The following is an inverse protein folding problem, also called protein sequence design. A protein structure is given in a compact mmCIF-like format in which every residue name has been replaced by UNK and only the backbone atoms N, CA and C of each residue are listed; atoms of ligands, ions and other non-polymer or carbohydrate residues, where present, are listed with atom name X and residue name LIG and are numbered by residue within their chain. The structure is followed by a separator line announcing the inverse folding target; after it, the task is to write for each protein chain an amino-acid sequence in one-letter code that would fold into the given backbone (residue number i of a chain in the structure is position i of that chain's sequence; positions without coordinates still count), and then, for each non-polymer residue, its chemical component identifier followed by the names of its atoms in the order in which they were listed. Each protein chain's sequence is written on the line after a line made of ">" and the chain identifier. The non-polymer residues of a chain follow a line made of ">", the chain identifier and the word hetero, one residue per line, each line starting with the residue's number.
data_IF_419066281363
#
_entry.id   IF_419066281363
#
_cell.length_a   1.000
_cell.length_b   1.000
_cell.length_c   1.000
_cell.angle_alpha   90.00
_cell.angle_beta   90.00
_cell.angle_gamma   90.00
#
_symmetry.space_group_name_H-M   'P 1'
#
loop_
_entity.id
_entity.type
_entity.pdbx_description
1 polymer ?
#
# COMPACT_ATOMS: atom_id res chain seq x y z
N UNK A 1 -9.46 14.53 -12.17
CA UNK A 1 -10.83 15.40 -11.52
C UNK A 1 -11.18 14.10 -11.00
N UNK A 2 -12.46 14.48 -10.16
CA UNK A 2 -13.24 13.66 -9.28
C UNK A 2 -14.22 13.02 -10.21
N UNK A 3 -14.66 12.28 -10.04
CA UNK A 3 -16.04 11.08 -11.11
C UNK A 3 -16.83 10.39 -10.27
N UNK A 4 -18.08 10.84 -10.45
CA UNK A 4 -19.29 9.96 -9.67
C UNK A 4 -19.42 9.12 -10.55
N UNK A 5 -20.39 7.72 -9.95
CA UNK A 5 -21.15 6.90 -10.51
C UNK A 5 -19.85 5.46 -10.98
N UNK A 6 -18.73 5.78 -10.47
CA UNK A 6 -17.99 4.91 -11.31
C UNK A 6 -17.05 3.82 -10.51
N UNK A 7 -16.40 3.10 -10.50
CA UNK A 7 -15.98 1.87 -9.62
C UNK A 7 -17.33 1.48 -8.63
N UNK A 8 -16.79 0.90 -7.75
CA UNK A 8 -17.96 0.58 -6.39
C UNK A 8 -18.96 1.48 -6.23
N UNK A 9 -18.86 2.49 -6.63
CA UNK A 9 -19.89 3.42 -6.68
C UNK A 9 -21.15 3.20 -7.64
N UNK A 10 -20.73 2.39 -8.79
CA UNK A 10 -22.18 1.65 -9.23
C UNK A 10 -22.93 0.49 -8.91
N UNK A 11 -22.40 -0.04 -7.47
CA UNK A 11 -23.18 -0.47 -5.95
C UNK A 11 -23.39 -0.06 -5.26
N UNK A 12 -22.71 1.09 -4.70
CA UNK A 12 -22.75 1.50 -3.58
C UNK A 12 -24.22 2.48 -3.51
N UNK A 13 -24.22 3.34 -4.89
CA UNK A 13 -24.95 4.46 -4.99
C UNK A 13 -26.40 3.68 -4.82
N UNK A 14 -27.02 2.52 -5.53
CA UNK A 14 -27.92 2.00 -5.95
C UNK A 14 -28.96 1.70 -4.76
N UNK A 15 -27.92 1.34 -3.80
CA UNK A 15 -27.56 0.91 -2.52
C UNK A 15 -28.64 2.15 -1.45
N UNK A 16 -27.24 3.44 -1.57
CA UNK A 16 -27.78 4.76 -1.01
C UNK A 16 -28.95 5.11 -1.92
N UNK A 17 -29.65 5.18 -2.41
CA UNK A 17 -30.71 5.78 -3.45
C UNK A 17 -32.00 5.13 -2.38
N UNK A 18 -31.63 3.65 -2.49
CA UNK A 18 -32.78 2.75 -1.82
C UNK A 18 -32.92 3.03 -0.15
N UNK A 19 -31.73 3.37 0.22
CA UNK A 19 -31.80 3.28 1.78
C UNK A 19 -32.35 4.83 2.30
N UNK A 20 -32.27 5.71 0.89
CA UNK A 20 -33.10 7.44 1.42
C UNK A 20 -34.60 6.96 0.66
N UNK A 21 -34.84 6.93 -0.65
CA UNK A 21 -35.99 6.29 -0.53
C UNK A 21 -36.53 4.44 -1.13
N UNK A 22 -36.92 3.70 -0.33
CA UNK A 22 -37.43 2.58 -0.41
C UNK A 22 -38.23 1.93 -1.76
N UNK A 23 -38.91 3.07 -2.11
CA UNK A 23 -39.59 3.00 -4.18
C UNK A 23 -38.59 2.76 -4.66
N UNK A 24 -37.33 3.28 -5.00
CA UNK A 24 -36.64 3.14 -5.76
C UNK A 24 -35.73 1.74 -5.39
N UNK A 25 -35.56 1.21 -6.45
CA UNK A 25 -35.11 -0.16 -6.58
C UNK A 25 -35.77 -1.44 -5.68
N UNK A 26 -37.47 -1.04 -6.15
CA UNK A 26 -37.95 -2.24 -4.63
C UNK A 26 -37.90 -3.53 -5.55
N UNK A 27 -37.77 -4.59 -5.45
CA UNK A 27 -37.56 -5.63 -5.68
C UNK A 27 -36.73 -6.20 -6.59
N UNK A 28 -35.27 -5.28 -6.43
CA UNK A 28 -34.17 -5.47 -6.75
C UNK A 28 -33.51 -6.41 -6.38
N UNK A 29 -32.95 -7.55 -6.80
CA UNK A 29 -32.61 -8.76 -6.55
C UNK A 29 -30.54 -7.86 -5.35
N UNK A 30 -30.21 -7.28 -6.68
CA UNK A 30 -28.97 -6.87 -6.14
C UNK A 30 -29.00 -6.01 -5.15
N UNK A 31 -29.75 -5.18 -5.45
CA UNK A 31 -30.48 -4.09 -4.27
C UNK A 31 -30.53 -4.38 -2.37
N UNK A 32 -31.38 -5.54 -2.37
CA UNK A 32 -32.04 -5.99 -1.25
C UNK A 32 -31.08 -7.17 -0.96
N UNK A 33 -29.93 -7.57 -1.94
CA UNK A 33 -28.80 -8.41 -0.98
C UNK A 33 -28.03 -7.69 -0.67
N UNK A 34 -27.51 -6.19 -1.17
CA UNK A 34 -26.60 -5.46 -0.51
C UNK A 34 -27.08 -5.12 0.79
N UNK A 35 -28.02 -4.61 0.52
CA UNK A 35 -28.72 -4.30 2.15
C UNK A 35 -28.48 -4.98 3.02
N UNK A 36 -29.02 -6.10 2.55
CA UNK A 36 -29.12 -7.45 4.07
C UNK A 36 -26.97 -8.01 4.41
N UNK A 37 -26.43 -7.64 3.09
CA UNK A 37 -25.51 -8.45 3.49
C UNK A 37 -23.85 -7.69 3.41
N UNK A 38 -24.24 -5.86 2.51
CA UNK A 38 -23.10 -4.98 2.94
C UNK A 38 -22.67 -4.19 4.14
N UNK A 39 -21.84 -4.88 5.04
CA UNK A 39 -20.94 -5.03 6.16
C UNK A 39 -20.45 -3.51 6.66
N UNK A 40 -21.40 -2.80 6.38
CA UNK A 40 -20.85 -0.57 6.38
C UNK A 40 -21.99 0.06 7.05
N UNK A 41 -21.91 0.72 8.27
CA UNK A 41 -22.55 1.18 8.51
C UNK A 41 -22.60 2.85 7.70
N UNK A 42 -21.72 3.07 7.01
CA UNK A 42 -21.53 4.51 6.20
C UNK A 42 -22.75 4.59 5.70
N UNK A 43 -23.38 4.04 4.84
CA UNK A 43 -24.43 4.50 4.04
C UNK A 43 -25.85 4.36 4.68
N UNK A 44 -26.03 3.39 5.76
CA UNK A 44 -27.67 3.77 6.97
C UNK A 44 -27.54 5.03 7.37
N UNK A 45 -26.18 5.80 7.51
CA UNK A 45 -26.17 6.68 8.50
C UNK A 45 -25.90 8.20 7.35
N UNK A 46 -25.37 7.69 6.05
CA UNK A 46 -25.64 8.82 5.26
C UNK A 46 -26.98 8.95 4.71
N UNK A 47 -27.71 7.98 4.61
CA UNK A 47 -29.07 8.27 4.39
C UNK A 47 -30.38 9.03 4.78
N UNK A 48 -29.55 8.78 5.85
CA UNK A 48 -30.65 9.56 7.39
C UNK A 48 -30.26 11.04 6.84
N UNK A 49 -29.33 11.68 6.33
CA UNK A 49 -28.39 12.98 6.60
C UNK A 49 -28.37 13.92 4.87
N UNK A 50 -29.12 12.71 4.09
CA UNK A 50 -28.71 13.37 2.71
C UNK A 50 -30.13 13.17 1.83
N UNK A 51 -30.74 13.98 0.92
CA UNK A 51 -31.11 13.86 -0.04
C UNK A 51 -31.02 12.97 -1.00
N UNK A 52 -31.66 12.44 -1.75
CA UNK A 52 -31.24 11.54 -3.57
C UNK A 52 -30.62 12.47 -4.50
N UNK A 53 -30.79 13.85 -4.28
CA UNK A 53 -30.43 15.04 -5.10
C UNK A 53 -28.91 15.75 -4.39
N UNK A 54 -28.81 15.30 -3.24
CA UNK A 54 -27.15 15.57 -2.78
C UNK A 54 -26.44 14.89 -2.67
N UNK A 55 -26.69 13.52 -3.25
CA UNK A 55 -25.50 12.38 -3.42
C UNK A 55 -24.31 12.95 -4.10
N UNK A 56 -24.26 13.82 -5.35
CA UNK A 56 -23.12 14.11 -5.54
C UNK A 56 -22.40 15.52 -5.65
N UNK A 57 -22.94 15.97 -4.29
CA UNK A 57 -22.42 16.85 -3.82
C UNK A 57 -21.39 16.85 -2.49
N UNK A 58 -22.26 15.46 -2.04
CA UNK A 58 -21.69 14.89 -0.61
C UNK A 58 -20.56 13.87 -1.05
N UNK A 59 -20.90 13.17 -1.83
CA UNK A 59 -19.82 12.46 -2.49
C UNK A 59 -18.63 13.21 -2.45
N UNK A 60 -18.51 14.50 -3.19
CA UNK A 60 -17.40 15.04 -3.55
C UNK A 60 -16.58 15.67 -2.01
N UNK A 61 -18.01 16.25 -1.48
CA UNK A 61 -16.97 16.78 -0.14
C UNK A 61 -16.36 15.63 0.69
N UNK A 62 -17.06 14.58 0.66
CA UNK A 62 -15.93 13.64 1.54
C UNK A 62 -15.04 12.76 0.67
N UNK A 63 -14.99 12.78 -0.26
CA UNK A 63 -13.86 12.50 -1.32
C UNK A 63 -13.10 13.24 -1.01
N UNK A 64 -12.57 14.89 -0.54
CA UNK A 64 -11.92 16.06 -0.77
C UNK A 64 -11.51 15.94 0.96
N UNK A 65 -12.66 15.74 1.97
CA UNK A 65 -11.67 15.42 3.57
C UNK A 65 -11.46 13.93 4.06
N UNK A 66 -11.64 13.09 3.29
CA UNK A 66 -11.47 11.79 3.11
C UNK A 66 -9.79 12.11 2.44
N UNK A 67 -9.32 12.39 1.73
CA UNK A 67 -8.19 12.31 0.98
C UNK A 67 -7.42 13.22 1.55
N UNK A 68 -7.38 14.78 2.44
CA UNK A 68 -7.46 15.58 3.20
C UNK A 68 -6.68 15.25 4.92
N UNK A 69 -7.46 14.28 5.29
CA UNK A 69 -7.27 13.70 6.27
C UNK A 69 -6.27 12.58 6.23
N UNK A 70 -6.39 11.73 5.38
CA UNK A 70 -5.37 10.37 5.00
C UNK A 70 -3.83 11.16 4.82
N UNK A 71 -3.81 12.04 3.53
CA UNK A 71 -2.81 12.88 3.46
C UNK A 71 -1.68 13.09 4.68
N UNK A 72 -3.09 14.01 5.72
CA UNK A 72 -2.32 14.81 6.85
C UNK A 72 -2.02 13.43 7.88
N UNK A 73 -2.61 12.45 8.06
CA UNK A 73 -1.97 11.62 9.06
C UNK A 73 -0.55 10.91 8.59
N UNK A 74 -0.68 10.47 7.35
CA UNK A 74 0.29 10.23 6.75
C UNK A 74 1.33 11.08 6.80
N UNK A 75 1.62 12.20 6.21
CA UNK A 75 2.32 13.40 7.22
C UNK A 75 2.83 13.64 8.54
N UNK A 76 1.76 13.16 9.29
CA UNK A 76 1.50 13.41 10.49
C UNK A 76 2.97 12.40 11.31
N UNK A 77 2.40 10.90 10.99
CA UNK A 77 3.19 9.63 10.99
C UNK A 77 4.85 10.07 10.91
N UNK A 78 5.29 10.18 9.60
CA UNK A 78 6.36 10.31 9.17
C UNK A 78 7.15 11.13 9.45
N UNK A 79 6.36 12.24 9.80
CA UNK A 79 7.16 13.98 10.81
C UNK A 79 7.30 13.14 12.17
N UNK A 80 6.23 12.45 12.38
CA UNK A 80 7.01 11.73 14.07
C UNK A 80 7.75 10.64 14.16
N UNK A 81 8.01 10.23 12.91
CA UNK A 81 8.99 8.58 12.87
C UNK A 81 10.43 9.65 12.19
N UNK A 82 10.73 10.60 10.97
CA UNK A 82 11.71 11.25 10.35
C UNK A 82 11.83 12.46 11.57
N UNK A 83 11.55 13.24 12.12
CA UNK A 83 11.52 14.06 12.82
C UNK A 83 12.25 15.44 11.88
N UNK A 84 11.86 15.25 10.67
CA UNK A 84 12.17 16.10 9.94
C UNK A 84 11.44 16.10 8.90
N UNK A 85 10.83 17.93 8.37
CA UNK A 85 9.83 18.15 7.59
C UNK A 85 10.17 17.25 6.53
N UNK A 86 11.30 17.53 5.55
CA UNK A 86 11.36 17.37 4.34
C UNK A 86 11.01 15.91 4.14
N UNK A 87 11.86 15.16 5.09
CA UNK A 87 11.65 13.48 4.95
C UNK A 87 10.14 12.88 5.05
N UNK A 88 9.43 13.98 5.87
CA UNK A 88 8.01 13.25 6.26
C UNK A 88 7.28 13.87 5.09
N UNK A 89 7.35 14.84 3.99
CA UNK A 89 6.77 15.18 2.85
C UNK A 89 7.31 14.22 1.62
N UNK A 90 8.21 13.69 2.24
CA UNK A 90 9.09 12.77 0.77
C UNK A 90 8.08 11.35 0.92
N UNK A 91 8.41 10.98 2.43
CA UNK A 91 7.91 9.88 2.28
C UNK A 91 6.50 9.52 2.63
N UNK A 92 5.93 10.86 2.05
CA UNK A 92 4.34 10.71 1.79
C UNK A 92 3.68 10.98 0.44
N UNK A 93 4.77 11.73 -0.55
CA UNK A 93 4.84 11.45 -2.08
C UNK A 93 5.37 10.36 -2.40
N UNK A 94 6.43 9.54 -1.44
CA UNK A 94 6.39 8.30 -1.99
C UNK A 94 5.71 7.58 -1.97
N UNK A 95 5.02 7.77 -0.85
CA UNK A 95 3.44 6.97 -0.81
C UNK A 95 2.20 7.17 -1.88
N UNK A 96 2.04 8.57 -2.37
CA UNK A 96 1.20 8.51 -2.93
C UNK A 96 1.70 8.33 -4.65
N UNK A 97 3.14 8.53 -5.17
CA UNK A 97 3.55 8.56 -6.32
C UNK A 97 4.29 6.86 -6.12
N UNK A 98 4.73 5.93 -5.65
CA UNK A 98 5.16 5.11 -6.00
C UNK A 98 4.64 3.79 -5.17
N UNK A 99 3.44 4.31 -4.07
CA UNK A 99 2.93 3.09 -3.85
C UNK A 99 1.90 2.21 -5.08
N UNK A 100 1.81 0.89 -5.08
CA UNK A 100 1.27 0.21 -6.02
C UNK A 100 -0.52 0.28 -6.30
N UNK A 101 -1.08 0.98 -5.24
CA UNK A 101 -2.39 1.05 -4.49
C UNK A 101 -3.02 2.25 -5.77
N UNK A 102 -3.50 1.63 -7.05
CA UNK A 102 -3.80 2.83 -7.51
C UNK A 102 -4.85 3.11 -7.32
N UNK A 103 -5.78 2.74 -5.90
CA UNK A 103 -6.93 2.87 -5.10
C UNK A 103 -6.60 4.54 -4.88
N UNK A 104 -5.51 5.13 -4.33
CA UNK A 104 -5.31 6.70 -4.03
C UNK A 104 -4.91 7.51 -4.80
N UNK A 105 -5.04 7.43 -6.06
CA UNK A 105 -5.16 8.12 -7.44
C UNK A 105 -7.06 8.08 -8.08
N UNK A 106 -7.70 7.27 -7.02
CA UNK A 106 -8.46 7.01 -8.00
C UNK A 106 -9.80 8.14 -8.03
N UNK A 107 -10.25 8.38 -9.05
CA UNK A 107 -10.92 9.75 -8.92
C UNK A 107 -12.59 9.57 -8.24
N UNK A 108 -13.17 8.33 -7.77
CA UNK A 108 -14.52 8.14 -7.47
C UNK A 108 -13.99 8.27 -5.43
N UNK A 109 -14.94 8.67 -4.95
CA UNK A 109 -15.01 8.50 -3.15
C UNK A 109 -15.92 6.92 -3.26
N UNK A 110 -14.90 6.31 -2.01
CA UNK A 110 -15.43 5.01 -1.42
C UNK A 110 -15.49 5.47 -0.20
N UNK A 111 -15.87 4.27 0.21
CA UNK A 111 -16.57 4.37 1.87
C UNK A 111 -14.89 3.71 2.34
N UNK A 112 -14.54 3.32 1.97
CA UNK A 112 -13.30 2.71 2.40
C UNK A 112 -11.84 3.61 2.01
N UNK A 113 -11.95 4.71 1.32
CA UNK A 113 -10.64 6.26 1.93
C UNK A 113 -11.63 6.91 2.80
N UNK A 114 -12.72 6.61 3.27
CA UNK A 114 -13.04 7.44 4.40
C UNK A 114 -12.72 6.90 5.96
N UNK A 115 -13.27 5.46 5.99
CA UNK A 115 -12.56 4.45 6.53
C UNK A 115 -10.48 4.24 6.80
N UNK A 116 -10.40 4.89 5.73
CA UNK A 116 -8.72 4.89 5.70
C UNK A 116 -8.39 6.02 6.20
N UNK A 117 -8.88 7.21 6.49
CA UNK A 117 -8.32 8.33 6.91
C UNK A 117 -8.63 8.28 8.44
N UNK A 118 -9.26 7.72 9.25
CA UNK A 118 -9.40 7.28 10.20
C UNK A 118 -8.48 6.23 10.62
N UNK A 119 -8.73 4.93 10.10
CA UNK A 119 -7.03 3.90 10.51
C UNK A 119 -5.92 4.26 10.41
N UNK A 120 -5.48 5.61 9.29
CA UNK A 120 -4.35 6.12 9.67
C UNK A 120 -4.21 7.11 10.90
N UNK A 121 -4.81 7.66 11.43
CA UNK A 121 -5.34 8.63 12.50
C UNK A 121 -4.66 7.38 13.09
N UNK A 122 -5.76 6.02 13.79
CA UNK A 122 -5.15 5.40 14.61
C UNK A 122 -3.97 4.40 14.27
N UNK A 123 -3.44 4.52 13.23
CA UNK A 123 -1.65 4.25 13.26
C UNK A 123 -0.94 5.33 13.44
N UNK A 124 -0.86 6.58 13.43
CA UNK A 124 -0.83 7.08 13.97
C UNK A 124 -0.57 7.46 15.48
N UNK A 125 -1.83 7.25 16.30
CA UNK A 125 -1.72 7.32 17.86
C UNK A 125 -1.15 5.94 18.06
N UNK A 126 -1.25 5.24 17.45
CA UNK A 126 -0.13 3.88 18.00
C UNK A 126 1.34 4.32 17.99
N UNK A 127 1.88 4.68 16.89
CA UNK A 127 3.54 5.17 16.76
C UNK A 127 3.73 6.50 17.99
N UNK A 128 2.77 6.79 18.00
CA UNK A 128 2.62 8.31 19.59
C UNK A 128 2.30 7.13 20.52
N UNK A 129 2.54 5.80 20.87
CA UNK A 129 2.37 4.98 22.18
C UNK A 129 0.63 5.41 22.86
N UNK A 130 0.11 5.63 22.19
CA UNK A 130 -1.28 5.97 22.76
C UNK A 130 -2.28 5.45 22.40
N UNK A 131 -2.10 4.09 22.76
CA UNK A 131 -2.82 2.60 22.29
C UNK A 131 -4.41 2.28 22.52
N UNK A 132 -4.65 3.29 23.69
CA UNK A 132 -6.53 3.38 23.88
C UNK A 132 -6.71 3.95 22.79
N UNK A 133 -6.65 5.48 22.75
CA UNK A 133 -7.10 5.99 21.25
C UNK A 133 -6.87 5.65 19.96
N UNK A 134 -5.87 5.09 19.71
CA UNK A 134 -5.57 4.44 18.51
C UNK A 134 -6.68 3.64 18.40
N UNK A 135 -6.92 2.44 19.49
CA UNK A 135 -7.91 1.05 19.14
C UNK A 135 -9.41 1.94 19.71
N UNK A 136 -9.87 3.01 20.04
CA UNK A 136 -11.42 3.49 19.98
C UNK A 136 -11.13 3.76 18.19
N UNK A 137 -9.81 4.30 17.64
CA UNK A 137 -10.11 5.29 15.69
C UNK A 137 -10.36 3.87 15.21
N UNK A 138 -9.50 2.78 15.52
CA UNK A 138 -9.72 1.17 15.18
C UNK A 138 -11.03 1.04 15.01
N UNK A 139 -11.26 1.09 15.80
CA UNK A 139 -12.91 0.13 16.07
C UNK A 139 -13.88 0.97 15.57
N UNK A 140 -13.70 2.28 16.00
CA UNK A 140 -14.76 3.46 15.11
C UNK A 140 -14.40 3.07 13.26
N UNK A 141 -13.65 3.03 13.37
CA UNK A 141 -13.09 2.84 11.62
C UNK A 141 -13.29 1.49 11.39
N UNK A 142 -13.40 0.22 12.11
CA UNK A 142 -14.13 -0.93 11.90
C UNK A 142 -15.56 -0.93 11.56
N UNK A 143 -16.62 -0.14 11.63
CA UNK A 143 -18.10 0.25 11.52
C UNK A 143 -18.09 0.88 9.72
N UNK A 144 -16.95 1.30 9.29
CA UNK A 144 -17.21 1.73 7.99
C UNK A 144 -16.58 0.95 7.16
N UNK A 145 -15.48 0.01 7.86
CA UNK A 145 -14.72 -0.60 7.16
C UNK A 145 -13.94 -1.98 7.75
N UNK A 146 -14.42 -3.57 8.40
CA UNK A 146 -14.17 -3.90 9.62
C UNK A 146 -12.58 -4.08 9.30
N UNK A 147 -12.54 -4.55 7.74
CA UNK A 147 -11.37 -6.00 7.63
C UNK A 147 -9.72 -4.90 7.54
N UNK A 148 -10.02 -3.39 7.08
CA UNK A 148 -8.97 -2.62 6.96
C UNK A 148 -8.14 -2.38 7.84
N UNK A 149 -9.61 -1.86 9.13
CA UNK A 149 -9.07 -1.62 10.60
C UNK A 149 -8.77 -3.11 11.72
N UNK A 150 -9.11 -4.13 11.32
CA UNK A 150 -8.56 -5.16 11.83
C UNK A 150 -6.74 -5.52 11.50
N UNK A 151 -6.54 -5.43 10.81
CA UNK A 151 -5.11 -5.60 10.57
C UNK A 151 -4.31 -4.85 11.50
N UNK A 152 -4.23 -3.14 11.47
CA UNK A 152 -3.47 -2.45 12.39
C UNK A 152 -3.91 -2.95 13.56
N UNK A 153 -5.07 -2.91 14.24
CA UNK A 153 -5.90 -3.63 15.40
C UNK A 153 -4.78 -4.90 15.78
N UNK A 154 -4.49 -5.63 15.02
CA UNK A 154 -3.37 -6.87 15.05
C UNK A 154 -2.43 -6.89 15.25
N UNK A 155 -1.34 -5.79 14.55
CA UNK A 155 -0.48 -5.49 14.71
C UNK A 155 0.02 -4.62 16.08
N UNK A 156 -1.01 -3.84 16.44
CA UNK A 156 -0.84 -3.41 17.69
C UNK A 156 -1.18 -4.55 18.52
N UNK A 157 -1.54 -5.15 18.57
CA UNK A 157 -1.89 -6.42 19.17
C UNK A 157 -0.38 -7.42 19.87
N UNK A 158 0.14 -7.64 18.28
CA UNK A 158 1.26 -8.48 18.59
C UNK A 158 2.39 -7.37 18.80
N UNK A 159 2.51 -6.26 18.88
CA UNK A 159 3.69 -4.92 19.58
C UNK A 159 3.47 -5.30 21.13
N UNK A 160 1.98 -5.20 21.55
CA UNK A 160 1.61 -4.53 23.07
C UNK A 160 2.23 -6.53 23.51
N UNK A 161 1.89 -7.56 22.94
CA UNK A 161 1.79 -8.86 23.84
C UNK A 161 3.46 -8.93 23.72
N UNK A 162 4.37 -8.74 22.65
CA UNK A 162 5.54 -8.57 22.62
C UNK A 162 6.26 -7.60 23.65
N UNK A 163 6.10 -6.56 23.73
CA UNK A 163 5.93 -5.09 24.49
C UNK A 163 5.87 -5.79 26.15
N UNK A 164 4.73 -6.96 26.43
CA UNK A 164 3.89 -6.81 27.47
C UNK A 164 4.63 -6.39 29.07
N UNK A 165 6.04 -6.82 29.02
CA UNK A 165 6.63 -6.27 30.22
C UNK A 165 7.13 -4.78 30.50
N UNK A 166 7.07 -4.35 29.30
CA UNK A 166 6.94 -2.53 29.30
C UNK A 166 5.46 -2.30 29.36
N UNK A 167 4.65 -2.42 28.81
CA UNK A 167 3.12 -1.68 28.56
C UNK A 167 1.71 -2.83 29.96
N UNK A 168 2.24 -3.62 30.08
CA UNK A 168 1.70 -4.43 31.07
C UNK A 168 0.14 -5.02 30.35
N UNK A 169 -0.20 -6.25 30.58
CA UNK A 169 -1.02 -7.29 29.99
C UNK A 169 -2.91 -5.88 29.90
N UNK A 170 -2.82 -5.48 31.11
CA UNK A 170 -3.85 -4.26 31.14
C UNK A 170 -3.75 -3.41 29.96
N UNK A 171 -2.91 -3.00 29.69
CA UNK A 171 -2.84 -1.83 28.15
C UNK A 171 -3.66 -3.02 27.19
N UNK A 172 -2.92 -4.38 26.88
CA UNK A 172 -3.48 -5.45 25.94
C UNK A 172 -4.86 -5.33 26.45
N UNK A 173 -5.20 -5.29 27.22
CA UNK A 173 -6.53 -5.96 27.66
C UNK A 173 -7.35 -4.48 27.30
N UNK A 174 -6.88 -3.63 28.15
CA UNK A 174 -8.15 -2.20 27.58
C UNK A 174 -7.97 -1.77 26.07
N UNK A 175 -7.01 -1.87 25.43
CA UNK A 175 -7.13 -1.44 23.97
C UNK A 175 -7.99 -2.28 23.00
N UNK A 176 -7.92 -3.93 23.46
CA UNK A 176 -8.75 -4.62 22.90
C UNK A 176 -10.42 -4.63 23.43
N UNK A 177 -10.48 -4.04 24.68
CA UNK A 177 -11.86 -4.01 24.84
C UNK A 177 -12.33 -2.75 24.39
N UNK A 178 -11.87 -1.96 24.40
CA UNK A 178 -11.94 -0.41 23.77
C UNK A 178 -12.17 -0.47 22.35
N UNK A 179 -11.39 -1.22 20.99
CA UNK A 179 -11.78 -1.71 20.03
C UNK A 179 -12.82 -2.17 19.70
N UNK A 180 -13.08 -2.88 20.67
CA UNK A 180 -14.67 -4.04 20.82
C UNK A 180 -15.78 -3.05 21.28
N UNK A 181 -15.78 -2.10 21.88
CA UNK A 181 -16.56 -1.29 22.57
C UNK A 181 -16.89 -0.08 21.30
N UNK A 182 -16.27 0.67 20.45
CA UNK A 182 -16.22 1.52 19.08
C UNK A 182 -16.49 0.39 18.28
N UNK A 183 -16.41 -1.05 18.09
CA UNK A 183 -16.82 -1.48 16.74
C UNK A 183 -18.00 -1.94 17.36
N UNK A 184 -18.65 -2.35 18.47
CA UNK A 184 -19.76 -2.92 18.78
C UNK A 184 -20.88 -2.76 17.87
N UNK A 185 -21.37 -1.85 16.96
CA UNK A 185 -22.03 -2.01 16.26
C UNK A 185 -21.97 -2.83 14.80
N UNK A 186 -20.61 -3.08 14.01
CA UNK A 186 -20.11 -4.05 13.46
C UNK A 186 -20.27 -5.33 13.87
N UNK A 187 -19.51 -5.51 15.03
CA UNK A 187 -19.67 -6.90 15.80
C UNK A 187 -21.16 -7.45 16.05
N UNK A 188 -22.35 -6.52 16.51
CA UNK A 188 -23.47 -6.81 16.55
C UNK A 188 -24.16 -7.39 15.44
N UNK A 189 -23.88 -6.29 14.30
CA UNK A 189 -24.57 -6.88 13.00
C UNK A 189 -23.60 -8.14 12.16
N UNK A 190 -22.44 -8.88 12.75
CA UNK A 190 -21.74 -9.63 12.24
C UNK A 190 -22.40 -10.90 12.84
N UNK A 191 -22.73 -11.07 14.00
CA UNK A 191 -23.23 -12.04 15.11
C UNK A 191 -24.64 -11.91 14.44
N UNK A 192 -25.06 -11.45 14.60
CA UNK A 192 -26.50 -11.40 14.00
C UNK A 192 -26.65 -12.10 12.48
N UNK A 193 -26.52 -11.75 11.85
CA UNK A 193 -25.68 -12.21 10.18
C UNK A 193 -25.26 -13.47 10.26
N UNK A 194 -24.37 -13.80 10.92
CA UNK A 194 -23.64 -15.07 11.10
C UNK A 194 -24.08 -16.43 11.80
N UNK A 195 -24.81 -15.51 13.55
CA UNK A 195 -25.84 -16.91 14.31
C UNK A 195 -27.33 -16.81 13.47
N UNK A 196 -27.98 -15.81 13.05
CA UNK A 196 -28.88 -16.33 12.01
C UNK A 196 -29.15 -16.53 10.65
N UNK A 197 -27.82 -16.52 10.14
CA UNK A 197 -27.67 -17.23 8.79
C UNK A 197 -27.93 -19.00 8.84
N UNK A 198 -28.99 -19.05 8.83
CA UNK A 198 -29.40 -20.21 8.21
C UNK A 198 -28.16 -21.30 8.18
N UNK A 199 -27.26 -22.19 8.78
CA UNK A 199 -26.95 -23.18 8.37
C UNK A 199 -27.55 -24.27 7.66
N UNK A 200 -28.38 -23.80 6.72
CA UNK A 200 -29.20 -24.62 5.79
C UNK A 200 -28.56 -24.63 4.20
N UNK A 201 -27.74 -23.77 4.41
CA UNK A 201 -27.11 -23.74 3.44
C UNK A 201 -26.83 -25.25 2.12
N UNK A 202 -27.41 -25.47 1.12
CA UNK A 202 -27.84 -26.59 0.35
C UNK A 202 -26.41 -27.18 0.31
N UNK A 203 -26.60 -28.40 1.08
CA UNK A 203 -24.82 -29.14 0.74
C UNK A 203 -23.68 -29.48 -0.22
N UNK A 204 -24.73 -29.07 -1.57
CA UNK A 204 -24.21 -29.13 -2.89
C UNK A 204 -23.59 -27.87 -3.33
N UNK A 205 -24.06 -26.43 -2.09
CA UNK A 205 -23.32 -25.15 -2.59
C UNK A 205 -21.81 -25.62 -1.60
N UNK A 206 -22.13 -26.45 -0.78
CA UNK A 206 -20.53 -26.47 0.13
C UNK A 206 -19.98 -27.52 -0.67
N UNK A 207 -20.37 -27.98 -1.48
CA UNK A 207 -19.44 -29.37 -2.22
C UNK A 207 -18.03 -28.60 -2.90
N UNK A 208 -18.53 -27.25 -3.22
CA UNK A 208 -17.69 -26.97 -4.71
C UNK A 208 -18.17 -25.07 -4.42
N UNK A 209 -18.17 -24.77 -2.82
CA UNK A 209 -17.66 -23.18 -2.79
C UNK A 209 -15.89 -22.98 -2.88
N UNK A 210 -15.17 -23.56 -2.54
CA UNK A 210 -13.66 -23.24 -2.67
C UNK A 210 -13.67 -22.72 -4.11
N UNK A 211 -14.01 -23.56 -5.12
CA UNK A 211 -13.90 -23.35 -6.60
C UNK A 211 -14.46 -22.52 -6.91
N UNK A 212 -15.69 -22.03 -7.02
CA UNK A 212 -16.57 -20.94 -6.91
C UNK A 212 -15.88 -19.70 -6.16
N UNK A 213 -15.31 -20.00 -5.31
CA UNK A 213 -14.38 -18.45 -4.31
C UNK A 213 -13.07 -18.57 -5.22
N UNK A 214 -12.53 -19.47 -5.91
CA UNK A 214 -11.33 -19.11 -6.80
C UNK A 214 -11.90 -17.95 -7.91
N UNK A 215 -12.85 -18.23 -8.47
CA UNK A 215 -13.11 -17.92 -9.78
C UNK A 215 -13.84 -16.58 -9.58
N UNK A 216 -14.55 -16.40 -8.33
CA UNK A 216 -15.59 -14.43 -7.79
C UNK A 216 -14.10 -13.78 -7.13
N UNK A 217 -13.47 -14.49 -6.26
CA UNK A 217 -12.85 -13.77 -5.90
C UNK A 217 -10.95 -14.28 -5.71
N UNK A 218 -10.67 -14.62 -7.07
CA UNK A 218 -9.25 -15.07 -6.91
C UNK A 218 -7.57 -14.34 -6.49
N UNK A 219 -8.77 -12.70 -6.52
CA UNK A 219 -7.56 -11.54 -5.12
C UNK A 219 -7.36 -12.67 -4.03
N UNK A 220 -8.12 -13.10 -2.96
CA UNK A 220 -8.17 -13.72 -1.83
C UNK A 220 -7.02 -14.47 -1.39
N UNK A 221 -6.46 -15.15 -2.85
CA UNK A 221 -5.04 -15.87 -2.12
C UNK A 221 -3.98 -15.58 -3.16
N UNK A 222 -3.12 -15.72 -2.06
CA UNK A 222 -1.94 -15.90 -2.16
C UNK A 222 -1.02 -15.86 -3.55
N UNK A 223 -1.67 -16.93 -4.27
CA UNK A 223 -0.78 -16.91 -5.64
C UNK A 223 -2.00 -17.15 -6.67
N UNK A 224 -3.12 -16.20 -6.15
CA UNK A 224 -3.73 -15.85 -7.43
C UNK A 224 -5.03 -17.70 -8.11
N UNK A 225 -4.91 -18.14 -9.05
CA UNK A 225 -5.78 -19.19 -9.85
C UNK A 225 -4.59 -20.07 -9.97
N UNK A 226 -3.26 -20.05 -9.52
CA UNK A 226 -2.34 -21.19 -9.65
C UNK A 226 -2.01 -22.13 -8.58
N UNK A 227 -2.12 -23.35 -9.42
CA UNK A 227 -2.25 -24.84 -8.42
C UNK A 227 -1.14 -25.16 -7.87
N UNK A 228 -0.88 -25.12 -6.29
CA UNK A 228 0.18 -25.44 -5.67
C UNK A 228 1.47 -26.08 -6.07
N UNK A 229 0.70 -27.09 -6.58
CA UNK A 229 1.62 -28.40 -7.39
C UNK A 229 2.80 -28.00 -8.36
N UNK A 230 2.32 -27.33 -9.41
CA UNK A 230 2.46 -26.19 -10.51
C UNK A 230 3.29 -25.13 -9.94
N UNK A 231 2.94 -24.87 -8.73
CA UNK A 231 4.15 -23.76 -8.37
C UNK A 231 5.82 -23.90 -7.84
N UNK A 232 5.92 -25.62 -7.54
CA UNK A 232 6.79 -25.70 -7.36
C UNK A 232 7.51 -26.69 -8.48
N UNK A 233 7.04 -26.67 -9.35
CA UNK A 233 7.97 -27.65 -10.12
C UNK A 233 8.46 -26.78 -11.30
N UNK A 234 8.23 -25.34 -11.34
CA UNK A 234 8.71 -24.12 -12.43
C UNK A 234 9.30 -23.12 -11.66
N UNK A 235 10.44 -23.24 -11.42
CA UNK A 235 11.23 -21.57 -10.81
C UNK A 235 10.52 -20.77 -11.47
N UNK A 236 10.08 -20.43 -12.72
CA UNK A 236 10.22 -19.66 -13.48
C UNK A 236 8.62 -19.25 -13.10
N UNK A 237 7.58 -20.17 -12.85
CA UNK A 237 5.93 -20.24 -12.01
C UNK A 237 6.11 -19.44 -10.65
N UNK A 238 7.32 -19.93 -10.23
CA UNK A 238 7.44 -19.94 -8.25
C UNK A 238 7.91 -17.85 -8.70
N UNK A 239 8.81 -17.75 -9.42
CA UNK A 239 9.27 -16.53 -9.16
C UNK A 239 8.25 -15.99 -9.54
N UNK A 240 7.70 -15.62 -10.72
CA UNK A 240 6.31 -14.73 -11.05
C UNK A 240 5.45 -14.77 -10.21
N UNK A 241 4.94 -15.80 -9.52
CA UNK A 241 3.61 -15.83 -8.27
C UNK A 241 4.50 -14.97 -6.96
N UNK A 242 5.81 -15.11 -6.83
CA UNK A 242 5.94 -15.01 -5.71
C UNK A 242 6.87 -13.42 -5.80
N UNK A 243 6.80 -12.65 -6.36
CA UNK A 243 7.58 -11.51 -6.60
C UNK A 243 7.11 -10.57 -5.81
N UNK A 244 5.77 -10.03 -5.55
CA UNK A 244 5.62 -8.82 -4.34
C UNK A 244 6.01 -9.52 -3.41
N UNK A 245 6.00 -10.97 -2.73
CA UNK A 245 6.31 -11.50 -1.04
C UNK A 245 7.64 -10.87 -0.96
N UNK A 246 8.55 -11.28 -1.98
CA UNK A 246 9.99 -11.40 -2.24
C UNK A 246 10.66 -10.11 -2.06
N UNK A 247 9.77 -9.11 -3.36
CA UNK A 247 10.04 -7.69 -2.99
C UNK A 247 9.94 -7.21 -1.17
N UNK A 248 8.72 -7.87 -0.83
CA UNK A 248 8.37 -6.81 0.80
C UNK A 248 9.21 -7.54 1.35
N UNK A 249 9.36 -8.51 1.37
CA UNK A 249 10.80 -9.84 2.19
C UNK A 249 12.01 -8.52 2.04
N UNK A 250 12.56 -8.59 0.80
CA UNK A 250 13.53 -7.41 0.72
C UNK A 250 14.09 -6.64 1.23
N UNK A 251 12.62 -5.37 1.12
CA UNK A 251 11.94 -4.27 1.72
C UNK A 251 12.35 -4.42 3.46
N UNK A 252 11.93 -5.31 3.68
CA UNK A 252 12.00 -5.87 5.32
C UNK A 252 13.50 -6.19 5.84
N UNK A 253 14.20 -7.00 5.10
CA UNK A 253 15.93 -6.97 5.07
C UNK A 253 16.75 -5.69 4.53
N UNK A 254 16.11 -5.04 4.06
CA UNK A 254 17.16 -3.88 3.76
C UNK A 254 16.88 -2.66 4.59
N UNK A 255 15.42 -2.71 5.30
CA UNK A 255 15.50 -1.94 7.02
C UNK A 255 15.84 -2.64 7.78
N UNK A 256 15.81 -3.65 8.09
CA UNK A 256 16.21 -3.97 8.71
C UNK A 256 17.60 -4.26 9.13
N UNK A 257 19.04 -4.72 8.29
CA UNK A 257 20.07 -4.60 8.21
C UNK A 257 20.51 -3.17 7.89
N UNK A 258 20.03 -2.29 7.43
CA UNK A 258 20.90 -1.04 6.80
C UNK A 258 19.68 0.48 7.66
N UNK A 259 19.06 0.39 7.64
CA UNK A 259 18.39 1.35 8.62
C UNK A 259 17.61 1.55 9.89
N UNK A 260 19.27 2.49 10.59
CA UNK A 260 18.99 2.68 11.93
C UNK A 260 18.08 3.06 12.66
N UNK A 261 16.76 3.45 12.12
CA UNK A 261 15.71 4.05 12.23
C UNK A 261 14.76 3.23 13.00
N UNK A 262 14.80 1.92 11.57
CA UNK A 262 13.70 1.42 11.61
C UNK A 262 14.26 -0.07 12.77
N UNK A 263 15.93 -0.10 13.17
CA UNK A 263 16.09 -1.48 13.93
C UNK A 263 15.89 -0.61 15.50
N UNK A 264 15.76 0.88 15.53
CA UNK A 264 15.55 1.01 16.89
C UNK A 264 13.61 1.27 17.29
N UNK A 265 12.98 1.16 15.94
CA UNK A 265 11.15 1.01 16.21
C UNK A 265 10.97 -0.21 16.29
N UNK A 266 10.80 -0.27 17.69
CA UNK A 266 10.21 -2.18 17.68
C UNK A 266 8.98 -1.67 17.49
N UNK A 267 7.58 -0.79 17.21
CA UNK A 267 6.37 -0.88 16.44
C UNK A 267 6.56 -0.68 15.41
N UNK A 268 7.57 -0.38 14.03
CA UNK A 268 7.54 -0.98 12.83
C UNK A 268 8.10 -2.23 12.62
N UNK A 269 8.83 -2.80 13.59
CA UNK A 269 9.36 -4.44 13.45
C UNK A 269 7.95 -4.90 13.68
N UNK A 270 7.24 -5.13 14.82
CA UNK A 270 6.34 -5.66 15.07
C UNK A 270 5.08 -5.55 13.99
N UNK A 271 4.89 -4.17 13.57
CA UNK A 271 3.74 -4.01 12.68
C UNK A 271 4.24 -5.20 11.57
N UNK A 272 6.04 -5.30 10.85
CA UNK A 272 5.35 -5.70 9.65
C UNK A 272 5.50 -7.47 9.78
N UNK A 273 6.25 -7.76 11.37
CA UNK A 273 6.09 -9.13 11.55
C UNK A 273 4.52 -9.88 11.56
N UNK A 274 3.61 -8.71 12.13
CA UNK A 274 2.35 -9.15 12.19
C UNK A 274 1.49 -9.41 10.72
N UNK A 275 2.56 -8.57 10.15
CA UNK A 275 2.01 -8.50 8.50
C UNK A 275 2.29 -9.41 7.94
N UNK A 276 3.53 -10.54 7.75
CA UNK A 276 3.96 -11.45 7.33
C UNK A 276 2.90 -12.69 7.65
N UNK A 277 3.18 -12.26 9.52
CA UNK A 277 2.14 -14.01 10.04
C UNK A 277 0.80 -13.57 8.99
N UNK A 278 0.22 -12.80 8.95
CA UNK A 278 -1.14 -12.72 8.19
C UNK A 278 -0.89 -13.14 7.12
N UNK A 279 0.00 -13.38 6.39
CA UNK A 279 0.22 -13.69 5.03
C UNK A 279 0.45 -15.26 5.03
N UNK A 280 1.38 -15.87 6.31
CA UNK A 280 1.62 -17.32 6.18
C UNK A 280 0.52 -17.57 7.02
N UNK A 281 -0.78 -17.10 7.44
CA UNK A 281 -1.88 -17.34 7.86
C UNK A 281 -2.78 -17.50 6.34
N UNK A 282 -2.73 -16.78 5.86
CA UNK A 282 -3.51 -16.25 4.46
C UNK A 282 -2.63 -17.78 3.24
N UNK A 283 -1.61 -18.01 3.19
CA UNK A 283 -1.50 -18.86 2.52
C UNK A 283 -1.79 -20.42 3.60
N UNK A 284 -1.78 -20.99 4.67
CA UNK A 284 -2.17 -21.77 5.01
C UNK A 284 -3.30 -22.05 5.22
N UNK A 285 -4.26 -21.36 5.33
CA UNK A 285 -5.90 -21.24 4.93
C UNK A 285 -6.57 -20.92 4.13
N UNK A 286 -5.88 -20.63 2.54
CA UNK A 286 -6.26 -20.78 1.35
C UNK A 286 -5.66 -22.26 1.26
N UNK A 287 -4.78 -23.11 1.19
CA UNK A 287 -3.96 -23.81 0.66
C UNK A 287 -3.88 -25.07 1.84
N UNK A 288 -3.51 -25.12 2.32
CA UNK A 288 -3.38 -26.27 3.29
C UNK A 288 -4.60 -26.77 3.94
N UNK A 289 -5.59 -25.41 4.69
CA UNK A 289 -6.24 -26.12 5.52
C UNK A 289 -7.70 -25.09 4.85
N UNK A 290 -8.51 -25.19 3.78
CA UNK A 290 -9.20 -24.04 3.13
C UNK A 290 -10.27 -23.49 4.43
N UNK A 291 -10.26 -22.56 4.97
CA UNK A 291 -10.99 -22.25 5.47
C UNK A 291 -11.60 -20.92 5.35
N UNK A 292 -13.40 -20.99 4.65
CA UNK A 292 -13.94 -19.81 4.28
C UNK A 292 -13.55 -18.86 5.02
N UNK A 293 -13.66 -18.67 6.38
CA UNK A 293 -14.05 -17.34 7.41
C UNK A 293 -12.73 -16.67 7.15
N UNK A 294 -11.43 -17.61 6.94
CA UNK A 294 -10.47 -16.49 7.03
C UNK A 294 -10.10 -16.05 5.61
N UNK A 295 -10.63 -16.93 4.30
CA UNK A 295 -10.63 -16.89 3.29
C UNK A 295 -11.19 -15.12 3.15
N UNK A 296 -12.47 -15.40 4.04
CA UNK A 296 -13.39 -14.03 3.96
C UNK A 296 -12.60 -12.44 4.24
N UNK A 297 -11.75 -13.19 4.89
CA UNK A 297 -11.00 -11.72 5.63
C UNK A 297 -10.13 -11.35 4.84
N UNK A 298 -9.79 -12.02 3.62
CA UNK A 298 -8.57 -11.62 2.12
C UNK A 298 -7.61 -10.80 3.18
N UNK A 299 -7.34 -11.90 3.56
CA UNK A 299 -5.77 -11.26 4.45
C UNK A 299 -4.42 -10.79 3.64
N UNK A 300 -4.22 -11.36 2.29
CA UNK A 300 -3.57 -10.78 1.70
C UNK A 300 -3.42 -9.26 1.07
N UNK A 301 -4.83 -8.29 1.34
CA UNK A 301 -5.05 -7.11 1.65
C UNK A 301 -3.91 -6.32 2.44
N UNK A 302 -3.11 -6.89 3.70
CA UNK A 302 -2.95 -6.60 4.78
C UNK A 302 -1.33 -6.15 3.97
N UNK A 303 -1.02 -6.52 2.74
CA UNK A 303 0.28 -6.16 2.03
C UNK A 303 0.25 -5.00 1.61
N UNK A 304 -1.16 -4.08 1.45
CA UNK A 304 -0.52 -2.83 1.53
C UNK A 304 0.20 -1.62 2.40
N UNK A 305 0.30 -2.38 3.47
CA UNK A 305 -0.34 -2.04 4.79
C UNK A 305 1.62 -2.29 4.98
N UNK A 306 2.12 -3.13 4.87
CA UNK A 306 3.75 -3.51 5.07
C UNK A 306 3.95 -2.71 4.01
N UNK A 307 3.41 -2.57 2.82
CA UNK A 307 4.07 -1.51 2.24
C UNK A 307 4.48 -0.42 1.75
N UNK A 308 3.16 -0.30 2.51
CA UNK A 308 3.14 1.83 3.34
C UNK A 308 4.70 1.70 4.09
N UNK A 309 4.59 1.11 5.17
CA UNK A 309 5.34 1.22 6.31
C UNK A 309 6.93 0.63 5.35
N UNK A 310 7.05 0.02 4.89
CA UNK A 310 8.40 -0.46 4.44
C UNK A 310 8.87 0.91 3.37
N UNK A 311 7.89 0.95 2.46
CA UNK A 311 8.55 2.08 1.46
C UNK A 311 8.74 3.41 2.31
N UNK A 312 8.03 4.00 3.41
CA UNK A 312 8.37 5.02 4.00
C UNK A 312 9.86 5.09 4.67
N UNK A 313 9.88 3.55 5.50
CA UNK A 313 11.18 3.76 6.23
C UNK A 313 12.63 3.83 5.24
N UNK A 314 12.10 2.82 3.99
CA UNK A 314 12.89 2.66 2.65
C UNK A 314 13.35 4.36 2.05
N UNK A 315 12.40 5.12 2.16
CA UNK A 315 12.72 6.43 2.20
C UNK A 315 13.40 7.39 2.87
N UNK A 316 12.81 6.68 4.23
CA UNK A 316 14.10 7.86 5.40
C UNK A 316 15.31 7.12 4.99
N UNK A 317 15.62 5.97 4.84
CA UNK A 317 17.11 5.47 4.13
C UNK A 317 17.80 6.10 3.18
N UNK A 318 16.77 6.56 2.43
CA UNK A 318 17.65 7.12 0.85
C UNK A 318 17.77 8.78 1.42
N UNK A 319 16.99 9.11 2.03
CA UNK A 319 17.50 10.79 2.29
C UNK A 319 18.88 10.69 3.54
N UNK A 320 18.74 9.86 4.33
CA UNK A 320 20.04 9.47 5.05
C UNK A 320 21.35 9.05 4.29
N UNK A 321 20.98 8.14 3.09
CA UNK A 321 22.29 8.42 2.33
C UNK A 321 22.33 9.36 2.02
N UNK A 322 21.34 10.21 0.82
CA UNK A 322 21.81 11.06 0.12
C UNK A 322 22.30 12.51 0.91
N UNK A 323 21.90 12.53 2.69
CA UNK A 323 22.42 13.67 3.55
C UNK A 323 23.92 13.60 3.99
N UNK A 324 24.03 11.85 3.94
CA UNK A 324 25.61 11.76 4.52
C UNK A 324 26.79 11.17 3.80
N UNK A 325 26.45 10.41 2.72
CA UNK A 325 27.03 9.49 2.27
C UNK A 325 27.80 10.47 0.86
N UNK A 326 28.90 9.82 -0.33
CA UNK A 326 29.51 10.57 -1.29
C UNK A 326 27.97 10.66 -2.42
N UNK A 327 28.50 11.72 -2.78
CA UNK A 327 27.54 11.84 -3.68
C UNK A 327 27.24 10.39 -5.15
N UNK A 328 27.68 9.95 -5.28
CA UNK A 328 28.42 8.78 -6.28
C UNK A 328 27.55 7.64 -5.64
N UNK A 329 27.38 7.48 -4.18
CA UNK A 329 26.98 6.09 -3.76
C UNK A 329 25.43 6.62 -4.03
N UNK A 330 25.31 8.15 -3.46
CA UNK A 330 23.78 8.20 -3.11
C UNK A 330 22.91 8.55 -4.33
N UNK A 331 23.48 9.16 -5.52
CA UNK A 331 23.05 8.85 -7.16
C UNK A 331 22.79 7.73 -7.55
N UNK A 332 23.51 6.80 -6.87
CA UNK A 332 22.63 4.78 -7.24
C UNK A 332 21.99 4.47 -6.82
N UNK A 333 21.94 5.36 -5.34
CA UNK A 333 20.94 4.33 -4.23
C UNK A 333 19.62 5.21 -5.19
N UNK A 334 19.42 6.28 -5.86
CA UNK A 334 18.11 6.87 -5.60
C UNK A 334 17.71 6.36 -7.22
N UNK A 335 18.28 5.75 -7.86
CA UNK A 335 18.33 5.25 -9.30
C UNK A 335 17.94 4.25 -8.82
N UNK A 336 18.44 3.01 -8.07
CA UNK A 336 17.70 1.87 -7.39
C UNK A 336 16.31 1.89 -6.95
N UNK A 337 16.54 3.43 -5.99
CA UNK A 337 14.91 3.48 -5.29
C UNK A 337 13.79 4.01 -6.13
N UNK A 338 13.99 4.81 -7.00
CA UNK A 338 13.16 4.71 -8.00
C UNK A 338 12.89 3.71 -9.03
N UNK A 339 13.25 2.30 -9.13
CA UNK A 339 13.04 1.46 -9.51
C UNK A 339 12.13 0.79 -9.00
N UNK A 340 12.31 1.14 -7.53
CA UNK A 340 11.05 0.53 -7.05
C UNK A 340 9.09 0.60 -7.10
N UNK A 341 9.44 1.90 -7.78
CA UNK A 341 7.78 1.79 -8.11
C UNK A 341 7.55 1.00 -9.08
N UNK A 342 8.35 0.48 -10.06
CA UNK A 342 7.67 -0.42 -11.14
C UNK A 342 7.72 -1.81 -9.58
N UNK A 343 7.62 -2.34 -8.85
CA UNK A 343 7.72 -3.45 -7.90
C UNK A 343 7.76 -4.62 -8.66
N UNK A 344 6.99 -5.91 -8.44
CA UNK A 344 7.39 -7.10 -9.24
C UNK A 344 9.18 -7.35 -8.73
N UNK A 345 9.37 -8.67 -9.89
CA UNK A 345 10.82 -8.49 -9.91
C UNK A 345 11.45 -7.01 -10.27
N UNK A 346 11.40 -6.49 -10.37
CA UNK A 346 12.10 -4.72 -10.39
C UNK A 346 11.85 -4.32 -8.92
N UNK A 347 11.31 -4.33 -8.40
CA UNK A 347 11.16 -3.71 -7.07
C UNK A 347 12.18 -4.44 -6.07
N UNK A 348 12.12 -6.23 -6.08
CA UNK A 348 13.23 -7.08 -5.81
C UNK A 348 14.37 -6.72 -5.94
N UNK A 349 15.07 -6.51 -7.50
CA UNK A 349 15.90 -6.46 -7.99
C UNK A 349 16.53 -4.80 -7.38
N UNK A 350 15.67 -4.07 -7.27
CA UNK A 350 16.39 -2.57 -6.96
C UNK A 350 16.61 -2.96 -5.26
N UNK A 351 16.05 -3.54 -4.38
CA UNK A 351 16.17 -3.67 -3.04
C UNK A 351 17.13 -4.54 -2.91
N UNK A 352 17.69 -5.57 -3.80
CA UNK A 352 18.97 -6.57 -3.62
C UNK A 352 19.98 -4.99 -4.50
N UNK A 353 19.85 -4.66 -4.91
CA UNK A 353 21.32 -3.44 -5.46
C UNK A 353 21.31 -2.80 -4.45
N UNK A 354 20.29 -1.85 -3.61
CA UNK A 354 20.38 -0.61 -2.44
C UNK A 354 21.30 -1.32 -1.22
N UNK A 355 20.73 -2.66 -1.22
CA UNK A 355 21.58 -3.56 0.00
C UNK A 355 23.22 -3.60 -0.46
N UNK A 356 23.52 -4.20 -1.50
CA UNK A 356 24.69 -4.22 -2.24
C UNK A 356 25.49 -3.22 -2.49
N UNK A 357 24.69 -1.91 -2.57
CA UNK A 357 24.97 -0.61 -2.68
C UNK A 357 25.83 -0.17 -0.98
N UNK A 358 25.30 -0.36 -0.21
CA UNK A 358 25.74 -0.14 1.56
C UNK A 358 26.35 -1.01 2.18
N UNK A 359 26.48 -2.38 1.27
CA UNK A 359 27.59 -3.44 2.08
C UNK A 359 28.94 -2.91 1.32
N UNK A 360 29.14 -2.56 0.03
CA UNK A 360 29.71 -2.09 -0.46
C UNK A 360 30.58 -1.01 0.02
N UNK A 361 30.14 -0.09 0.27
CA UNK A 361 30.45 1.32 1.07
C UNK A 361 31.13 0.87 2.07
N UNK A 362 30.12 0.39 3.39
CA UNK A 362 31.05 -0.20 4.13
C UNK A 362 32.36 -0.72 4.38
N UNK A 363 32.34 -1.82 2.98
CA UNK A 363 33.78 -2.53 2.74
C UNK A 363 34.68 -1.54 2.24
N UNK A 364 34.28 -0.60 1.50
CA UNK A 364 35.39 0.30 0.84
C UNK A 364 35.78 1.78 1.74
N UNK A 365 34.85 1.82 2.77
CA UNK A 365 35.19 2.66 4.01
C UNK A 365 36.51 1.90 5.06
N UNK A 366 36.41 0.44 4.70
CA UNK A 366 37.16 -0.29 5.56
C UNK A 366 38.69 0.09 4.89
N UNK A 367 39.83 -0.45 5.73
CA UNK A 367 41.04 -0.38 4.96
C UNK A 367 41.87 -1.09 3.56
N UNK A 368 40.98 -1.79 3.13
CA UNK A 368 41.52 -2.15 1.90
C UNK A 368 40.87 -1.46 0.36
N UNK A 369 41.27 -0.83 0.15
CA UNK A 369 40.86 0.23 -0.49
C UNK A 369 40.69 -0.09 -1.83
N UNK A 370 41.75 -0.69 -3.05
CA UNK A 370 41.59 -0.31 -4.02
C UNK A 370 40.90 -2.01 -4.84
N UNK A 371 41.00 -2.45 -4.61
CA UNK A 371 40.36 -3.73 -5.14
C UNK A 371 38.84 -4.09 -5.20
N UNK A 372 38.61 -3.65 -3.99
CA UNK A 372 37.05 -3.54 -3.54
C UNK A 372 36.31 -2.60 -4.41
N UNK A 373 37.30 -1.49 -4.47
CA UNK A 373 36.38 -0.30 -5.36
C UNK A 373 36.22 -1.29 -7.05
N UNK A 374 37.48 -1.20 -7.49
CA UNK A 374 37.42 -1.45 -8.86
C UNK A 374 36.11 -2.88 -9.35
N UNK A 375 36.07 -3.87 -7.98
CA UNK A 375 35.67 -4.41 -8.07
C UNK A 375 33.68 -4.28 -8.09
N UNK A 376 33.88 -3.28 -7.01
CA UNK A 376 32.39 -2.63 -6.75
C UNK A 376 32.05 -2.03 -8.24
N UNK A 377 32.75 -0.99 -8.71
CA UNK A 377 32.29 -0.26 -9.76
C UNK A 377 31.88 -1.12 -11.14
N UNK A 378 32.72 -2.23 -11.35
CA UNK A 378 32.45 -3.45 -12.45
C UNK A 378 31.21 -4.41 -12.05
N UNK A 379 30.64 -4.39 -10.71
CA UNK A 379 29.96 -4.95 -10.25
C UNK A 379 28.60 -3.94 -10.57
N UNK A 380 28.96 -3.01 -9.92
CA UNK A 380 27.59 -2.13 -10.50
C UNK A 380 27.54 -1.82 -12.09
N UNK A 381 28.78 -1.19 -12.86
CA UNK A 381 28.47 -1.39 -14.28
C UNK A 381 27.61 -2.92 -14.99
N UNK A 382 28.12 -3.84 -14.35
CA UNK A 382 27.84 -5.24 -14.62
C UNK A 382 26.03 -5.60 -14.41
N UNK A 383 25.26 -4.63 -13.47
CA UNK A 383 24.04 -4.20 -13.10
C UNK A 383 23.59 -3.57 -13.40
N UNK A 384 23.89 -2.90 -13.61
CA UNK A 384 23.04 -1.32 -13.55
C UNK A 384 22.79 -1.27 -15.40
N UNK A 385 23.82 -1.84 -16.33
CA UNK A 385 23.48 -1.75 -17.82
C UNK A 385 22.63 -2.71 -18.21
N UNK A 386 22.24 -3.97 -17.94
CA UNK A 386 21.58 -4.87 -18.13
C UNK A 386 20.15 -4.70 -17.79
N UNK A 387 20.13 -3.97 -16.22
CA UNK A 387 19.07 -3.58 -15.59
C UNK A 387 18.10 -2.06 -16.17
N UNK A 388 19.08 -1.18 -16.67
CA UNK A 388 18.46 0.07 -17.54
C UNK A 388 17.92 -0.67 -18.94
N UNK A 389 18.51 -1.80 -19.02
CA UNK A 389 18.20 -2.07 -20.55
C UNK A 389 16.64 -3.01 -20.37
N UNK A 390 16.70 -4.14 -18.92
CA UNK A 390 15.52 -4.72 -18.96
C UNK A 390 14.34 -3.76 -18.29
N UNK A 391 14.97 -2.43 -17.84
CA UNK A 391 13.83 -1.42 -17.60
C UNK A 391 13.56 -0.86 -18.75
N UNK A 392 14.29 -1.08 -19.77
CA UNK A 392 13.76 -0.41 -20.99
C UNK A 392 12.88 -1.52 -21.89
N UNK A 393 13.43 -2.55 -22.09
CA UNK A 393 12.95 -3.54 -22.44
C UNK A 393 11.22 -4.24 -22.28
N UNK A 394 11.16 -4.12 -20.50
CA UNK A 394 10.11 -4.52 -19.56
C UNK A 394 9.07 -3.58 -19.86
N UNK A 395 9.19 -2.06 -19.91
CA UNK A 395 8.49 -1.09 -20.76
C UNK A 395 7.34 -0.84 -21.88
N UNK A 396 8.58 -1.98 -22.84
CA UNK A 396 7.61 -1.72 -24.24
C UNK A 396 6.18 -2.60 -24.45
N UNK A 397 6.41 -3.22 -23.91
CA UNK A 397 4.96 -4.52 -23.16
C UNK A 397 3.64 -3.82 -23.16
N UNK A 398 3.62 -2.37 -22.39
CA UNK A 398 2.61 -2.14 -21.95
C UNK A 398 1.78 -0.89 -22.74
N UNK A 399 0.58 -0.52 -23.14
CA UNK A 399 0.00 0.74 -23.16
C UNK A 399 0.09 2.14 -23.34
N UNK A 400 1.61 1.88 -22.57
CA UNK A 400 1.54 3.42 -21.42
C UNK A 400 3.50 3.76 -22.25
N UNK A 401 3.33 3.02 -22.79
CA UNK A 401 4.87 2.53 -23.78
C UNK A 401 5.85 4.05 -23.45
N UNK A 402 5.33 5.05 -24.44
CA UNK A 402 6.21 6.02 -25.15
C UNK A 402 6.29 7.48 -23.52
N UNK A 403 5.34 7.37 -22.40
CA UNK A 403 5.43 8.16 -21.35
C UNK A 403 6.31 7.69 -20.48
N UNK A 404 6.50 6.85 -19.99
CA UNK A 404 7.12 5.93 -19.12
C UNK A 404 8.74 5.77 -19.36
N UNK A 405 8.82 5.46 -20.67
CA UNK A 405 10.40 5.53 -20.86
C UNK A 405 10.66 6.64 -21.20
N UNK A 406 10.18 8.08 -22.03
CA UNK A 406 10.63 9.35 -21.69
C UNK A 406 10.79 9.74 -20.42
N UNK A 407 10.06 9.72 -19.40
CA UNK A 407 9.96 9.88 -17.95
C UNK A 407 11.15 9.56 -17.78
N UNK A 408 11.62 8.38 -17.76
CA UNK A 408 13.04 7.75 -17.34
C UNK A 408 14.36 8.18 -18.19
N UNK A 409 14.03 8.74 -19.11
CA UNK A 409 15.33 9.41 -20.09
C UNK A 409 15.74 10.47 -19.83
N UNK A 410 14.24 11.39 -19.25
CA UNK A 410 14.65 12.67 -18.91
C UNK A 410 15.28 12.24 -17.31
N UNK A 411 14.14 11.74 -16.52
CA UNK A 411 15.22 11.21 -15.19
C UNK A 411 16.37 10.94 -15.12
N UNK A 412 16.80 10.22 -15.65
CA UNK A 412 18.67 9.53 -15.89
C UNK A 412 19.34 10.69 -16.26
N UNK A 413 18.92 11.51 -17.36
CA UNK A 413 19.73 12.87 -18.01
C UNK A 413 20.05 13.34 -16.95
N UNK A 414 18.38 13.95 -16.12
CA UNK A 414 18.61 14.92 -15.22
C UNK A 414 19.50 14.92 -14.08
N UNK A 415 19.21 13.68 -13.35
CA UNK A 415 19.93 12.52 -12.22
C UNK A 415 22.01 12.87 -12.75
N UNK A 416 22.59 12.24 -13.88
CA UNK A 416 23.36 12.60 -14.44
C UNK A 416 23.92 14.02 -14.35
N UNK A 417 22.95 15.03 -14.93
CA UNK A 417 23.65 16.34 -15.25
C UNK A 417 24.00 16.79 -13.65
N UNK A 418 22.96 16.70 -13.12
CA UNK A 418 22.99 17.16 -11.38
C UNK A 418 24.15 16.75 -10.66
N UNK A 419 24.44 14.67 -10.95
CA UNK A 419 25.64 14.72 -10.70
C UNK A 419 27.03 15.06 -11.34
N UNK A 420 27.01 15.31 -12.16
CA UNK A 420 28.15 16.23 -13.09
C UNK A 420 28.52 18.06 -12.35
N UNK A 421 27.50 18.27 -11.71
CA UNK A 421 27.68 19.77 -11.04
C UNK A 421 28.02 19.59 -9.61
N UNK A 422 27.27 18.23 -9.04
CA UNK A 422 28.19 18.17 -8.16
C UNK A 422 29.43 17.37 -7.73
N UNK A 423 29.64 16.60 -8.72
CA UNK A 423 31.64 16.58 -8.56
C UNK A 423 32.86 17.27 -8.60
N UNK A 424 31.88 18.50 -9.63
CA UNK A 424 32.63 19.76 -9.50
C UNK A 424 32.83 21.12 -8.12
N UNK A 425 31.72 20.45 -7.54
CA UNK A 425 31.40 21.39 -5.81
C UNK A 425 32.10 21.09 -4.95
N UNK A 426 32.79 21.89 -3.93
CA UNK A 426 33.35 21.61 -2.51
C UNK A 426 31.67 21.50 -2.10
N UNK A 427 31.61 20.62 -1.22
CA UNK A 427 30.71 20.07 -0.02
C UNK A 427 30.61 21.34 0.96
N UNK A 428 29.31 21.79 0.55
CA UNK A 428 28.17 23.42 1.34
C UNK A 428 26.97 22.63 1.14
N UNK A 429 26.47 23.49 2.43
CA UNK A 429 24.73 23.44 2.46
C UNK A 429 24.14 23.63 1.03
N UNK A 430 24.51 24.09 0.24
CA UNK A 430 23.87 23.91 -1.38
C UNK A 430 24.30 22.55 -1.60
N UNK A 431 25.33 21.89 -1.25
CA UNK A 431 25.21 20.78 -2.33
C UNK A 431 24.64 20.01 -1.45
N UNK A 432 24.22 19.94 0.01
CA UNK A 432 22.67 19.07 0.88
C UNK A 432 21.48 19.39 -0.42
N UNK A 433 21.17 20.89 -0.28
CA UNK A 433 20.00 20.48 -0.94
C UNK A 433 19.59 20.26 -2.38
N UNK A 434 20.86 20.01 -3.04
CA UNK A 434 21.00 19.62 -4.36
C UNK A 434 21.12 18.27 -4.16
N UNK A 435 21.87 17.62 -3.62
CA UNK A 435 21.56 16.36 -3.22
C UNK A 435 20.23 15.93 -2.92
N UNK A 436 19.61 16.23 -1.83
CA UNK A 436 17.79 15.89 -1.79
C UNK A 436 17.17 16.24 -3.08
N UNK A 437 17.27 17.12 -4.02
CA UNK A 437 16.58 17.10 -5.43
C UNK A 437 16.70 16.60 -5.97
N UNK A 438 17.35 15.11 -5.87
CA UNK A 438 17.68 14.09 -6.77
C UNK A 438 16.60 13.50 -6.83
N UNK A 439 15.99 13.48 -4.91
CA UNK A 439 14.64 12.84 -5.21
C UNK A 439 13.61 13.43 -5.26
N UNK A 440 13.45 14.76 -5.65
CA UNK A 440 12.16 15.40 -6.00
C UNK A 440 12.08 15.42 -7.37
N UNK A 441 12.82 15.18 -8.14
CA UNK A 441 13.27 15.25 -9.64
C UNK A 441 12.16 14.07 -10.29
N UNK A 442 12.40 12.26 -9.77
CA UNK A 442 11.63 11.41 -9.66
C UNK A 442 10.09 11.71 -9.09
N UNK A 443 10.15 11.79 -8.16
CA UNK A 443 8.53 12.35 -7.30
C UNK A 443 7.78 13.31 -8.10
N UNK A 444 8.42 14.32 -8.58
CA UNK A 444 8.10 15.39 -10.13
C UNK A 444 7.83 14.72 -11.39
N UNK A 445 8.47 13.72 -11.71
CA UNK A 445 8.16 12.80 -13.06
C UNK A 445 6.98 11.95 -13.02
N UNK A 446 6.95 11.58 -11.82
CA UNK A 446 5.98 9.94 -11.44
C UNK A 446 4.53 11.09 -11.62
N UNK A 447 4.49 12.27 -10.66
CA UNK A 447 3.68 13.45 -10.30
C UNK A 447 2.79 13.51 -11.72
N UNK A 448 4.00 14.13 -12.44
CA UNK A 448 3.60 14.24 -14.16
C UNK A 448 2.92 12.99 -14.82
N UNK A 449 3.66 12.04 -14.88
CA UNK A 449 3.10 10.83 -15.38
C UNK A 449 1.81 10.30 -14.96
N UNK A 450 1.34 10.13 -13.71
CA UNK A 450 0.24 10.48 -13.20
C UNK A 450 -0.96 11.15 -13.93
N UNK A 451 -0.34 12.63 -13.80
CA UNK A 451 -1.14 13.63 -14.36
C UNK A 451 -1.59 13.16 -15.81
N UNK A 452 -1.18 12.92 -16.44
CA UNK A 452 -1.16 12.48 -18.01
C UNK A 452 -1.99 10.64 -18.07
N UNK A 453 -1.47 10.12 -17.14
CA UNK A 453 -2.23 8.69 -17.30
C UNK A 453 -3.85 9.21 -16.89
N UNK A 454 -4.02 9.91 -16.30
CA UNK A 454 -5.67 10.38 -15.91
C UNK A 454 -6.17 11.11 -16.96
N UNK A 455 -5.42 11.86 -17.27
CA UNK A 455 -5.78 12.79 -18.43
C UNK A 455 -6.11 12.00 -19.60
N UNK A 456 -5.26 11.32 -20.41
CA UNK A 456 -5.47 10.02 -21.11
C UNK A 456 -6.80 9.10 -21.11
N UNK A 457 -6.74 8.34 -19.64
CA UNK A 457 -8.11 7.84 -19.26
C UNK A 457 -9.18 8.22 -19.46
N UNK A 458 -9.13 10.28 -18.98
CA UNK A 458 -10.31 10.86 -19.33
C UNK A 458 -10.69 10.89 -20.95
N UNK A 459 -9.66 10.82 -21.40
CA UNK A 459 -10.25 11.03 -22.71
C UNK A 459 -10.58 9.64 -23.18
N UNK A 460 -10.35 8.75 -23.40
CA UNK A 460 -10.69 7.37 -23.43
C UNK A 460 -12.01 7.16 -23.00
N UNK A 461 -12.57 7.58 -21.97
CA UNK A 461 -13.56 7.35 -21.47
C UNK A 461 -14.30 8.29 -21.87
N UNK A 462 -14.69 9.64 -22.30
CA UNK A 462 -15.73 10.63 -22.68
C UNK A 462 -15.44 10.66 -24.30
N UNK A 463 -14.15 10.65 -24.91
CA UNK A 463 -14.50 11.00 -26.44
C UNK A 463 -13.83 9.45 -27.48
N UNK A 464 -12.83 8.06 -26.69
CA UNK A 464 -13.03 7.44 -27.97
C UNK A 464 -14.45 6.32 -28.38
N UNK A 465 -14.34 6.19 -29.55
CA UNK A 465 -15.58 5.17 -29.89
C UNK A 465 -15.24 3.79 -29.37
N UNK A 466 -15.98 3.81 -28.69
CA UNK A 466 -16.34 2.23 -27.75
C UNK A 466 -15.47 2.84 -25.95
N UNK A 467 -15.97 3.10 -25.53
CA UNK A 467 -15.67 4.47 -24.42
C UNK A 467 -16.29 3.19 -23.24
N UNK A 468 -16.33 3.28 -21.92
CA UNK A 468 -16.60 2.42 -20.85
C UNK A 468 -18.24 1.95 -21.37
N UNK A 469 -19.07 2.99 -21.51
CA UNK A 469 -20.63 3.06 -21.42
C UNK A 469 -21.23 2.13 -22.50
N UNK A 470 -20.18 1.90 -24.09
CA UNK A 470 -20.75 1.40 -24.83
C UNK A 470 -20.28 -0.21 -24.62
N UNK A 471 -19.20 -0.64 -23.69
CA UNK A 471 -18.74 -1.75 -23.22
C UNK A 471 -19.58 -2.69 -21.56
N UNK A 472 -20.59 -1.45 -21.20
CA UNK A 472 -21.20 -2.41 -20.46
C UNK A 472 -22.52 -2.14 -21.25
#
# INVERSE_FOLDING_TARGET
>A
GYKLGWDDQHLEIPLLKHLIDPSLYAGDYYVESAKANFSSYFYPILAKLISVDQIPAVYFVLYLVSRYFLVYWIYKLWLHVSQDRFTAVSATLVFLLMSRVHEFLYRTFSHQEFALAIIFAGIYFFFRERFFLAAVLLGVAANFHALYSLFPMFYMGVYLLWQIKKHGIKTLLMACGAFILAALPFVVWAVQHRLTGTGEGNPHLYQNWLELYYIACPQNFPFETMPIDKLFFSWDVFFRQTQLYLFLAGLFILNIVFNKRFQSDQKAIAFSIGAFLLLVACFVFAYAYPSRFVIDLNLIRNTQYLLFLLMGYTCVLCIDVLDRRKPVLALCFILAFVLIKYGQAMGAIATVMMACLLMADNVISGQKKFVWKMLFYAVLAGILGPLLYYVVQSFAETNFEQYAVISLRVLLFSLTGLFCVLLFRKPDQRTLLWMRSLLAVPLMIYFCQYTFFHFKKYHEENYSEGGFWSLQ
#
